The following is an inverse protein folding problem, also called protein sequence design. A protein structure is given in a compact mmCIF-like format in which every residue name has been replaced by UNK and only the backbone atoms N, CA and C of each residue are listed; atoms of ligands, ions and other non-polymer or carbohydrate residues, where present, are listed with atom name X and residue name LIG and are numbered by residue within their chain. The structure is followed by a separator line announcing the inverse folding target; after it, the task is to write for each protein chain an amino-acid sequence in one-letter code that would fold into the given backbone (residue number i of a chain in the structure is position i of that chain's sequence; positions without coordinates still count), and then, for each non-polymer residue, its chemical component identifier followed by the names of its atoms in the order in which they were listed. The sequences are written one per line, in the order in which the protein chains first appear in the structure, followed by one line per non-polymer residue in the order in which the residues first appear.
data_IF_973191420600
#
_entry.id   IF_973191420600
#
_cell.length_a   1.000
_cell.length_b   1.000
_cell.length_c   1.000
_cell.angle_alpha   90.00
_cell.angle_beta   90.00
_cell.angle_gamma   90.00
#
_symmetry.space_group_name_H-M   'P 1'
#
loop_
_entity.id
_entity.type
_entity.pdbx_description
1 polymer ?
#
# COMPACT_ATOMS: atom_id res chain seq x y z
N UNK A 1 59.17 23.44 -28.35
CA UNK A 1 59.33 22.80 -29.38
C UNK A 1 57.81 23.22 -30.49
N UNK A 2 56.81 22.36 -29.98
CA UNK A 2 55.29 22.64 -30.36
C UNK A 2 54.67 23.89 -30.72
N UNK A 3 55.32 25.21 -29.64
CA UNK A 3 54.70 26.68 -29.80
C UNK A 3 55.65 27.32 -30.62
N UNK A 4 56.85 26.54 -30.78
CA UNK A 4 57.54 27.33 -32.35
C UNK A 4 57.66 26.84 -33.96
N UNK A 5 56.45 25.26 -33.21
CA UNK A 5 55.74 24.99 -34.87
C UNK A 5 54.99 25.71 -35.24
N UNK A 6 53.75 26.15 -34.24
CA UNK A 6 52.24 26.53 -33.90
C UNK A 6 53.11 28.06 -35.19
N UNK A 7 54.09 28.65 -34.78
CA UNK A 7 54.07 30.62 -35.40
C UNK A 7 54.49 30.14 -36.97
N UNK A 8 55.18 29.15 -37.00
CA UNK A 8 55.25 28.87 -38.61
C UNK A 8 54.36 27.95 -39.74
N UNK A 9 53.15 27.31 -39.01
CA UNK A 9 51.99 27.06 -39.63
C UNK A 9 50.99 27.57 -39.78
N UNK A 10 51.14 28.98 -39.49
CA UNK A 10 49.45 29.95 -39.67
C UNK A 10 48.31 29.68 -39.01
N UNK A 11 48.73 28.93 -37.82
CA UNK A 11 47.66 28.13 -36.95
C UNK A 11 46.96 27.38 -37.90
N UNK A 12 47.17 26.84 -39.06
CA UNK A 12 46.80 25.79 -39.78
C UNK A 12 47.17 24.39 -39.02
N UNK A 13 46.89 24.01 -38.49
CA UNK A 13 47.43 22.15 -38.06
C UNK A 13 46.27 21.36 -38.73
N UNK A 14 46.65 20.53 -40.13
CA UNK A 14 45.81 19.76 -40.37
C UNK A 14 46.50 18.22 -39.93
N UNK A 15 45.91 17.95 -38.87
CA UNK A 15 46.30 16.31 -38.20
C UNK A 15 46.04 15.44 -39.23
N UNK A 16 47.49 14.67 -39.79
CA UNK A 16 47.73 13.60 -41.19
C UNK A 16 46.73 12.78 -40.87
N UNK A 17 46.18 12.21 -39.68
CA UNK A 17 45.63 11.06 -39.54
C UNK A 17 44.21 10.85 -38.69
N UNK A 18 43.63 9.69 -38.66
CA UNK A 18 41.92 9.68 -38.41
C UNK A 18 42.37 9.72 -36.90
N UNK A 19 43.41 8.82 -36.53
CA UNK A 19 43.48 8.74 -35.16
C UNK A 19 44.02 9.65 -34.19
N UNK A 20 44.94 10.59 -34.80
CA UNK A 20 45.18 11.98 -34.29
C UNK A 20 44.43 12.78 -34.39
N UNK A 21 42.95 12.92 -35.53
CA UNK A 21 41.91 13.60 -34.88
C UNK A 21 40.95 13.24 -34.32
N UNK A 22 41.05 11.83 -33.70
CA UNK A 22 40.35 11.21 -32.33
C UNK A 22 40.98 11.62 -31.42
N UNK A 23 41.81 11.78 -30.75
CA UNK A 23 42.42 12.57 -30.20
C UNK A 23 42.04 13.76 -29.98
N UNK A 24 42.23 14.98 -30.78
CA UNK A 24 42.47 15.82 -30.16
C UNK A 24 40.51 16.52 -30.44
N UNK A 25 40.22 15.67 -30.68
CA UNK A 25 38.60 15.59 -30.29
C UNK A 25 38.29 14.84 -29.48
N UNK A 26 38.40 14.18 -28.55
CA UNK A 26 38.43 13.60 -27.11
C UNK A 26 39.14 15.10 -26.40
N UNK A 27 40.19 14.99 -26.45
CA UNK A 27 40.68 16.60 -25.68
C UNK A 27 39.86 17.45 -25.87
N UNK A 28 39.37 17.92 -26.61
CA UNK A 28 38.52 19.25 -27.05
C UNK A 28 36.87 19.08 -26.38
N UNK A 29 36.59 17.66 -26.46
CA UNK A 29 35.46 16.86 -25.47
C UNK A 29 35.32 17.06 -24.09
N UNK A 30 36.73 16.97 -23.76
CA UNK A 30 37.02 16.49 -22.39
C UNK A 30 36.86 18.58 -21.77
N UNK A 31 37.73 19.34 -22.60
CA UNK A 31 37.43 20.56 -22.15
C UNK A 31 35.83 21.16 -22.46
N UNK A 32 35.10 20.88 -23.44
CA UNK A 32 33.87 21.64 -23.56
C UNK A 32 33.12 20.89 -22.08
N UNK A 33 33.56 19.44 -21.75
CA UNK A 33 32.75 18.61 -20.63
C UNK A 33 33.09 19.57 -19.61
N UNK A 34 34.36 19.91 -19.20
CA UNK A 34 34.38 20.73 -17.73
C UNK A 34 34.41 22.03 -17.95
N UNK A 35 34.10 22.82 -18.71
CA UNK A 35 33.57 24.24 -18.78
C UNK A 35 31.70 24.30 -18.74
N UNK A 36 31.06 22.92 -18.93
CA UNK A 36 29.79 22.60 -18.73
C UNK A 36 29.71 22.24 -17.25
N UNK A 37 30.29 21.65 -17.17
CA UNK A 37 30.11 20.98 -15.13
C UNK A 37 30.57 22.27 -14.48
N UNK A 38 31.67 23.04 -15.06
CA UNK A 38 31.84 24.29 -14.29
C UNK A 38 30.57 24.93 -14.24
N UNK A 39 30.05 25.54 -15.17
CA UNK A 39 28.50 26.29 -15.44
C UNK A 39 27.88 25.39 -14.53
N UNK A 40 27.10 24.21 -14.42
CA UNK A 40 25.98 23.08 -13.90
C UNK A 40 26.55 24.13 -12.10
N UNK A 41 28.07 23.52 -11.71
CA UNK A 41 28.77 23.81 -10.58
C UNK A 41 28.03 25.67 -10.00
N UNK A 42 28.28 26.31 -10.89
CA UNK A 42 27.85 27.49 -10.40
C UNK A 42 26.34 27.78 -10.22
N UNK A 43 25.03 27.39 -11.54
CA UNK A 43 24.21 27.36 -11.57
C UNK A 43 23.43 26.64 -9.98
N UNK A 44 24.08 25.62 -10.26
CA UNK A 44 23.61 24.72 -8.16
C UNK A 44 24.12 25.89 -6.97
N UNK A 45 24.76 26.28 -7.37
CA UNK A 45 25.16 27.15 -5.52
C UNK A 45 24.70 28.40 -5.88
N UNK A 46 24.21 28.98 -7.55
CA UNK A 46 23.41 30.01 -7.01
C UNK A 46 21.89 29.90 -6.60
N UNK A 47 21.57 28.65 -7.07
CA UNK A 47 20.20 28.17 -6.83
C UNK A 47 19.92 28.24 -5.02
N UNK A 48 21.31 27.40 -4.59
CA UNK A 48 21.47 27.36 -2.56
C UNK A 48 20.94 28.68 -2.66
N UNK A 49 22.00 29.48 -2.64
CA UNK A 49 21.99 31.16 -2.15
C UNK A 49 20.54 31.86 -2.72
N UNK A 50 19.63 31.66 -3.22
CA UNK A 50 18.69 32.09 -3.69
C UNK A 50 17.82 31.88 -2.92
N UNK A 51 17.33 30.36 -2.52
CA UNK A 51 16.94 29.27 -1.65
C UNK A 51 17.26 30.15 -0.15
N UNK A 52 18.70 30.61 0.12
CA UNK A 52 18.98 30.81 1.33
C UNK A 52 18.39 32.32 1.81
N UNK A 53 18.89 33.02 1.04
CA UNK A 53 18.12 34.57 0.48
C UNK A 53 16.45 34.53 1.28
N UNK A 54 15.38 33.82 0.92
CA UNK A 54 14.09 33.81 0.59
C UNK A 54 13.76 33.09 1.39
N UNK A 55 14.36 32.30 2.72
CA UNK A 55 13.79 32.03 3.55
C UNK A 55 14.54 32.63 4.85
N UNK A 56 14.98 33.43 4.77
CA UNK A 56 15.82 34.50 5.54
C UNK A 56 14.39 35.69 5.36
N UNK A 57 14.01 36.15 4.03
CA UNK A 57 13.08 36.92 4.05
C UNK A 57 11.72 36.71 4.67
N UNK A 58 11.38 35.35 4.61
CA UNK A 58 10.34 34.91 5.21
C UNK A 58 10.06 34.77 6.62
N UNK A 59 11.45 34.93 7.33
CA UNK A 59 12.04 34.66 8.49
C UNK A 59 11.64 36.61 9.14
N UNK A 60 12.26 37.10 8.24
CA UNK A 60 11.89 38.62 8.29
C UNK A 60 10.63 39.22 8.62
N UNK A 61 9.99 38.45 7.83
CA UNK A 61 8.16 39.06 7.69
C UNK A 61 7.84 38.25 9.33
N UNK A 62 7.72 37.27 9.40
CA UNK A 62 7.49 36.27 10.81
C UNK A 62 7.85 37.07 11.98
N UNK A 63 8.93 38.07 11.78
CA UNK A 63 9.61 38.93 12.93
C UNK A 63 9.31 39.93 12.96
N UNK A 64 8.34 40.36 11.81
CA UNK A 64 7.49 41.89 11.33
C UNK A 64 5.87 41.54 12.04
N UNK A 65 5.17 40.21 11.57
CA UNK A 65 4.23 39.92 12.43
C UNK A 65 4.75 39.95 13.84
N UNK A 66 5.52 39.19 14.44
CA UNK A 66 5.56 39.54 16.23
C UNK A 66 5.91 40.99 16.32
N UNK A 67 6.76 41.70 15.91
CA UNK A 67 6.60 42.38 16.48
C UNK A 67 4.89 43.59 16.56
N UNK A 68 4.37 43.83 15.68
CA UNK A 68 3.10 44.12 15.95
C UNK A 68 2.08 43.63 16.63
N UNK A 69 2.27 42.58 17.09
CA UNK A 69 1.70 41.85 17.92
C UNK A 69 1.95 41.97 19.22
N UNK A 70 3.57 42.37 19.44
CA UNK A 70 4.19 42.79 20.82
C UNK A 70 3.58 44.69 20.82
N UNK A 71 3.22 45.41 19.76
CA UNK A 71 3.31 46.46 19.97
C UNK A 71 1.66 47.01 20.29
N UNK A 72 0.53 45.53 19.74
CA UNK A 72 -0.79 45.75 20.05
C UNK A 72 -1.06 45.33 21.47
N UNK A 73 0.22 44.44 22.05
CA UNK A 73 -0.52 43.80 23.45
C UNK A 73 0.35 45.13 24.62
N UNK A 74 1.14 45.88 24.19
CA UNK A 74 1.52 47.20 24.87
C UNK A 74 0.39 48.16 24.63
N UNK A 75 -0.67 48.16 23.80
CA UNK A 75 -1.97 48.97 23.52
C UNK A 75 -2.85 48.78 24.66
N UNK A 76 -3.07 47.29 24.88
CA UNK A 76 -3.76 46.27 26.00
C UNK A 76 -3.70 47.20 27.31
N UNK A 77 -1.89 46.58 27.54
CA UNK A 77 -1.45 47.15 28.67
C UNK A 77 -1.53 48.85 29.02
N UNK A 78 -0.99 48.96 28.46
CA UNK A 78 -1.76 51.05 28.35
C UNK A 78 -3.34 51.05 29.23
N UNK A 79 -3.56 50.42 28.58
CA UNK A 79 -5.97 49.97 28.91
C UNK A 79 -6.11 49.65 30.40
N UNK A 80 -4.62 49.17 31.19
CA UNK A 80 -4.72 48.59 32.37
C UNK A 80 -5.63 46.89 32.22
N UNK A 81 -5.06 46.31 30.95
CA UNK A 81 -5.83 44.75 30.31
C UNK A 81 -4.85 44.24 29.73
N UNK A 82 -5.14 43.01 30.73
CA UNK A 82 -3.90 42.29 30.43
C UNK A 82 -3.91 41.33 28.96
N UNK A 83 -2.98 41.34 27.82
CA UNK A 83 -3.27 40.88 26.40
C UNK A 83 -3.07 39.36 26.30
N UNK A 84 -3.52 38.38 27.22
CA UNK A 84 -3.85 37.38 27.63
C UNK A 84 -4.70 36.39 28.30
N UNK A 85 -5.35 37.44 28.90
CA UNK A 85 -6.49 36.93 29.44
C UNK A 85 -7.77 38.03 29.66
N UNK A 86 -7.37 39.09 29.00
CA UNK A 86 -8.25 40.38 28.93
C UNK A 86 -8.78 40.65 30.89
N UNK A 87 -8.01 40.23 32.05
CA UNK A 87 -8.27 40.61 32.87
C UNK A 87 -7.54 42.09 33.21
N UNK A 88 -8.38 42.90 34.12
CA UNK A 88 -7.63 43.98 34.81
C UNK A 88 -6.55 44.02 35.67
N UNK A 89 -5.48 45.06 35.45
CA UNK A 89 -4.19 44.84 35.99
C UNK A 89 -3.88 46.04 36.27
N UNK A 90 -3.53 45.91 37.55
CA UNK A 90 -3.42 46.90 38.74
C UNK A 90 -1.79 47.62 38.79
N UNK A 91 -0.93 46.78 38.33
CA UNK A 91 0.38 47.37 38.26
C UNK A 91 1.00 46.94 37.01
N UNK A 92 0.99 47.75 35.78
CA UNK A 92 1.71 47.68 34.38
C UNK A 92 2.94 47.98 34.17
N UNK A 93 3.79 48.17 35.32
CA UNK A 93 5.04 48.31 34.84
C UNK A 93 6.29 47.11 34.49
N UNK A 94 5.84 46.19 35.05
CA UNK A 94 6.83 44.91 34.85
C UNK A 94 6.24 44.39 33.70
N UNK A 95 4.59 44.24 33.31
CA UNK A 95 4.63 43.79 32.30
C UNK A 95 4.73 44.47 31.07
N UNK A 96 4.98 46.01 30.80
CA UNK A 96 5.77 46.86 29.59
C UNK A 96 7.03 46.48 29.68
N UNK A 97 7.63 46.59 30.69
CA UNK A 97 9.30 46.28 30.28
C UNK A 97 9.60 44.94 29.64
N UNK A 98 8.80 43.79 30.43
CA UNK A 98 8.74 42.82 29.54
C UNK A 98 8.71 42.58 28.14
N UNK A 99 7.45 43.51 27.65
CA UNK A 99 7.68 43.38 26.56
C UNK A 99 8.22 44.74 25.32
N UNK A 100 8.60 45.14 26.50
CA UNK A 100 9.81 46.46 25.46
C UNK A 100 11.04 45.55 25.28
N UNK A 101 11.42 44.52 26.38
CA UNK A 101 12.72 43.45 26.08
C UNK A 101 12.70 43.26 24.97
N UNK A 102 11.14 42.32 24.99
CA UNK A 102 10.90 41.48 23.77
C UNK A 102 11.00 42.27 22.22
N UNK A 103 10.35 43.76 22.41
CA UNK A 103 10.43 44.35 21.12
C UNK A 103 11.71 44.37 20.86
N UNK A 104 13.01 44.71 21.51
CA UNK A 104 14.01 44.96 21.61
C UNK A 104 14.95 44.29 20.90
N UNK A 105 14.44 42.78 21.46
CA UNK A 105 15.64 41.73 20.95
C UNK A 105 14.51 41.71 19.51
N UNK A 106 13.43 41.56 19.35
CA UNK A 106 13.32 41.53 18.22
C UNK A 106 13.80 42.51 16.97
N UNK A 107 13.93 43.57 17.54
CA UNK A 107 14.78 44.81 16.59
C UNK A 107 16.00 44.03 16.29
N UNK A 108 16.57 43.71 17.45
CA UNK A 108 17.71 42.79 17.09
C UNK A 108 18.04 41.42 16.03
N UNK A 109 17.34 40.49 16.13
CA UNK A 109 17.21 39.69 15.07
C UNK A 109 17.16 40.24 14.28
N UNK A 110 16.09 41.32 13.45
CA UNK A 110 15.89 41.69 12.28
C UNK A 110 17.37 42.46 11.93
N UNK A 111 17.73 43.23 12.45
CA UNK A 111 19.48 43.61 12.23
C UNK A 111 19.95 42.44 11.85
N UNK A 112 20.51 41.34 12.34
CA UNK A 112 20.65 40.26 12.03
C UNK A 112 20.57 39.61 11.13
N UNK A 113 19.29 39.19 10.83
CA UNK A 113 18.67 38.58 9.56
C UNK A 113 19.26 39.34 8.45
N UNK A 114 18.66 40.85 8.55
CA UNK A 114 18.94 42.15 7.51
C UNK A 114 20.39 41.97 6.59
N UNK A 115 21.12 42.01 7.63
CA UNK A 115 22.85 42.10 7.33
C UNK A 115 23.40 40.58 6.62
N UNK A 116 22.66 39.67 6.97
CA UNK A 116 22.70 38.58 6.13
C UNK A 116 22.19 38.31 5.25
N UNK A 117 21.53 38.70 4.65
CA UNK A 117 20.80 39.04 3.44
C UNK A 117 21.85 39.86 2.76
N UNK A 118 22.14 40.95 3.19
CA UNK A 118 23.21 41.89 2.46
C UNK A 118 24.35 40.82 1.89
N UNK A 119 25.25 40.09 3.10
CA UNK A 119 25.92 39.18 2.65
C UNK A 119 25.68 38.08 1.81
N UNK A 120 24.56 37.61 2.01
CA UNK A 120 24.30 36.60 0.55
C UNK A 120 24.16 37.28 -0.53
N UNK A 121 23.35 38.68 -0.61
CA UNK A 121 23.19 39.06 -1.97
C UNK A 121 24.71 39.95 -2.79
N UNK A 122 25.76 39.94 -2.02
CA UNK A 122 26.97 40.07 -2.25
C UNK A 122 27.76 39.14 -3.02
N UNK A 123 27.45 37.40 -2.20
CA UNK A 123 27.47 36.58 -2.82
C UNK A 123 27.06 36.00 -4.39
N UNK A 124 25.99 36.03 -4.42
CA UNK A 124 25.34 36.09 -5.26
C UNK A 124 25.85 36.63 -7.03
N UNK A 125 26.07 37.98 -6.58
CA UNK A 125 26.42 38.90 -7.43
C UNK A 125 27.78 38.33 -8.06
N UNK A 126 28.81 37.85 -6.94
CA UNK A 126 29.53 37.89 -7.14
C UNK A 126 29.98 35.85 -7.82
N UNK A 127 28.55 35.31 -7.93
CA UNK A 127 28.55 34.30 -8.37
C UNK A 127 28.11 34.38 -10.10
N UNK A 128 26.98 35.20 -10.14
CA UNK A 128 26.58 35.53 -11.60
C UNK A 128 27.65 36.25 -12.43
N UNK A 129 28.62 37.34 -11.56
CA UNK A 129 29.91 37.69 -12.35
C UNK A 129 30.40 36.48 -12.97
N UNK A 130 31.05 35.11 -12.22
CA UNK A 130 32.06 34.32 -12.85
C UNK A 130 30.87 33.45 -13.67
N UNK A 131 29.68 33.24 -13.49
CA UNK A 131 28.87 32.74 -14.93
C UNK A 131 28.69 33.22 -15.89
N UNK A 132 28.63 34.58 -15.87
CA UNK A 132 29.09 35.72 -17.25
C UNK A 132 29.88 35.47 -17.76
N UNK A 133 31.59 35.19 -17.01
CA UNK A 133 32.76 34.78 -17.15
C UNK A 133 32.94 33.63 -18.00
N UNK A 134 32.09 32.62 -17.24
CA UNK A 134 32.46 31.61 -17.77
C UNK A 134 31.73 30.83 -18.58
N UNK A 135 30.71 31.67 -19.33
CA UNK A 135 29.89 32.08 -20.34
C UNK A 135 30.47 31.72 -21.97
N UNK A 136 31.18 33.61 -21.40
CA UNK A 136 32.09 33.56 -22.24
C UNK A 136 33.04 32.93 -22.86
N UNK A 137 33.63 32.22 -21.99
CA UNK A 137 35.11 31.89 -22.04
C UNK A 137 34.40 30.51 -23.12
N UNK A 138 32.90 30.14 -23.19
CA UNK A 138 32.18 28.87 -23.91
C UNK A 138 32.62 29.24 -24.98
N UNK A 139 31.77 30.85 -25.55
CA UNK A 139 31.43 31.24 -26.70
C UNK A 139 32.78 31.46 -27.33
N UNK A 140 33.94 31.81 -26.73
CA UNK A 140 34.92 31.93 -27.48
C UNK A 140 35.56 30.39 -28.05
N UNK A 141 35.53 29.60 -27.21
CA UNK A 141 35.84 28.26 -27.34
C UNK A 141 35.02 27.20 -28.18
N UNK A 142 33.38 27.51 -28.82
CA UNK A 142 32.88 27.33 -29.85
C UNK A 142 33.49 27.88 -31.00
N UNK A 143 33.66 29.51 -31.01
CA UNK A 143 34.22 29.76 -32.01
C UNK A 143 35.34 29.68 -32.66
N UNK A 144 36.29 29.30 -31.82
CA UNK A 144 37.44 28.54 -32.25
C UNK A 144 37.79 27.29 -32.95
N UNK A 145 36.43 26.14 -32.41
CA UNK A 145 35.72 25.26 -33.15
C UNK A 145 35.07 24.81 -34.47
N UNK A 146 34.52 26.03 -34.44
CA UNK A 146 34.29 26.17 -35.92
C UNK A 146 34.81 26.59 -37.51
N UNK A 147 36.22 26.82 -37.12
CA UNK A 147 37.30 27.28 -37.88
C UNK A 147 37.38 26.27 -38.34
N UNK A 148 37.83 25.13 -37.97
CA UNK A 148 38.57 24.27 -38.46
C UNK A 148 37.71 22.95 -39.19
N UNK A 149 36.33 23.10 -39.47
CA UNK A 149 35.64 21.67 -39.18
C UNK A 149 34.48 21.30 -40.54
N UNK A 150 34.83 22.27 -41.59
CA UNK A 150 33.72 22.49 -42.49
C UNK A 150 33.02 20.64 -43.54
N UNK A 151 34.27 19.84 -43.75
CA UNK A 151 34.38 18.58 -44.30
C UNK A 151 33.96 17.04 -43.18
N UNK A 152 34.65 17.60 -41.59
CA UNK A 152 34.76 16.23 -41.04
C UNK A 152 33.09 16.77 -40.02
N UNK A 153 32.56 17.56 -40.00
CA UNK A 153 31.31 17.79 -39.25
C UNK A 153 29.59 16.66 -40.19
N UNK A 154 29.96 16.65 -41.28
CA UNK A 154 29.52 15.31 -41.91
C UNK A 154 29.03 14.15 -41.77
N UNK A 155 30.35 13.74 -41.66
CA UNK A 155 30.85 12.42 -41.74
C UNK A 155 30.93 11.96 -39.93
N UNK A 156 30.60 13.11 -39.12
CA UNK A 156 30.71 12.97 -37.51
C UNK A 156 28.85 12.57 -37.41
N UNK A 157 28.15 13.78 -38.05
CA UNK A 157 26.87 13.49 -38.08
C UNK A 157 26.68 12.39 -38.97
N UNK A 158 26.90 11.55 -39.75
CA UNK A 158 26.20 10.90 -40.28
C UNK A 158 26.52 9.39 -39.04
N UNK A 159 27.89 9.45 -38.33
CA UNK A 159 28.11 8.21 -37.09
C UNK A 159 27.16 8.28 -36.31
N UNK A 160 27.06 9.45 -36.25
CA UNK A 160 26.02 10.04 -34.43
C UNK A 160 24.52 9.82 -35.21
N UNK A 161 24.11 9.83 -36.03
CA UNK A 161 22.92 8.85 -37.11
C UNK A 161 23.08 7.86 -36.80
N UNK A 162 23.92 7.05 -37.28
CA UNK A 162 24.14 5.79 -37.26
C UNK A 162 24.16 4.74 -35.70
N UNK A 163 24.66 5.55 -34.41
CA UNK A 163 24.76 5.55 -33.27
C UNK A 163 23.23 5.38 -32.63
N UNK A 164 23.02 6.40 -32.67
CA UNK A 164 21.16 6.53 -32.50
C UNK A 164 20.51 5.52 -33.11
N UNK A 165 20.61 5.25 -34.60
CA UNK A 165 19.96 3.70 -34.98
C UNK A 165 20.28 3.17 -34.37
N UNK A 166 21.04 2.72 -33.91
CA UNK A 166 21.57 1.11 -33.47
C UNK A 166 21.20 1.23 -31.79
N UNK A 167 21.18 2.26 -31.17
CA UNK A 167 20.67 2.14 -29.78
C UNK A 167 19.19 2.06 -29.53
N UNK A 168 18.15 2.70 -30.86
CA UNK A 168 16.74 2.54 -30.98
C UNK A 168 16.41 1.11 -31.33
N UNK A 169 17.41 0.34 -32.12
CA UNK A 169 16.95 -0.62 -32.73
C UNK A 169 17.17 -1.89 -31.22
N UNK A 170 18.01 -1.70 -30.84
CA UNK A 170 18.15 -2.45 -29.10
C UNK A 170 17.46 -1.98 -28.49
N UNK A 171 16.77 -1.18 -28.27
CA UNK A 171 16.16 -0.50 -27.15
C UNK A 171 14.18 -0.99 -27.64
N UNK A 172 13.84 -1.04 -28.53
CA UNK A 172 12.83 -1.61 -29.38
C UNK A 172 13.05 -3.21 -29.44
N UNK A 173 13.82 -3.80 -29.44
CA UNK A 173 14.27 -5.42 -28.65
C UNK A 173 14.21 -5.41 -27.83
N UNK A 174 14.86 -5.29 -26.76
CA UNK A 174 14.61 -5.40 -25.68
C UNK A 174 12.95 -5.21 -25.20
N UNK A 175 12.64 -4.00 -25.37
CA UNK A 175 10.31 -3.97 -25.18
C UNK A 175 9.84 -5.04 -25.61
N UNK A 176 9.80 -5.07 -27.25
CA UNK A 176 9.69 -6.57 -27.84
C UNK A 176 9.68 -7.99 -26.89
N UNK A 177 10.59 -7.94 -26.36
CA UNK A 177 11.50 -9.42 -25.49
C UNK A 177 10.70 -9.10 -23.95
N UNK A 178 10.26 -8.17 -23.35
CA UNK A 178 9.09 -7.72 -22.18
C UNK A 178 8.08 -8.02 -23.08
N UNK A 179 7.58 -7.20 -23.86
CA UNK A 179 6.24 -7.73 -24.36
C UNK A 179 5.92 -9.58 -24.68
N UNK A 180 6.76 -10.19 -24.91
CA UNK A 180 6.44 -11.47 -25.14
C UNK A 180 6.22 -12.09 -23.74
N UNK A 181 7.26 -12.18 -23.03
CA UNK A 181 7.35 -12.45 -21.37
C UNK A 181 6.15 -12.57 -20.94
N UNK A 182 5.49 -11.14 -21.28
CA UNK A 182 4.48 -10.50 -20.64
C UNK A 182 2.75 -11.70 -21.48
N UNK A 183 3.13 -11.56 -22.38
CA UNK A 183 2.36 -12.41 -23.09
C UNK A 183 2.05 -13.95 -22.90
N UNK A 184 2.96 -14.68 -22.55
CA UNK A 184 3.46 -15.70 -21.77
C UNK A 184 2.54 -15.91 -20.87
N UNK A 185 2.96 -14.93 -19.77
CA UNK A 185 2.03 -14.75 -18.04
C UNK A 185 0.86 -14.90 -18.26
N UNK A 186 0.48 -13.63 -19.58
CA UNK A 186 -0.93 -13.83 -19.40
C UNK A 186 -1.32 -15.14 -20.09
N UNK A 187 -0.82 -15.98 -21.14
CA UNK A 187 -1.73 -17.13 -21.54
C UNK A 187 -1.62 -18.18 -20.23
N UNK A 188 -0.32 -17.85 -19.17
CA UNK A 188 -0.55 -19.18 -18.11
C UNK A 188 -1.73 -18.63 -17.36
N UNK A 189 -2.07 -17.39 -16.89
CA UNK A 189 -3.01 -16.83 -16.09
C UNK A 189 -4.24 -17.30 -16.82
N UNK A 190 -4.37 -16.97 -17.93
CA UNK A 190 -5.99 -17.71 -18.29
C UNK A 190 -6.25 -18.83 -18.81
N UNK A 191 -5.34 -19.58 -18.89
CA UNK A 191 -5.30 -21.16 -18.42
C UNK A 191 -5.46 -21.71 -16.89
N UNK A 192 -5.21 -20.45 -16.05
CA UNK A 192 -5.38 -21.34 -14.88
C UNK A 192 -6.60 -20.73 -14.44
N UNK A 193 -7.39 -19.56 -14.75
CA UNK A 193 -8.47 -18.96 -14.76
C UNK A 193 -9.33 -19.83 -15.52
N UNK A 194 -8.97 -20.45 -16.88
CA UNK A 194 -9.95 -21.38 -17.38
C UNK A 194 -10.34 -22.75 -16.57
N UNK A 195 -9.05 -23.38 -15.95
CA UNK A 195 -9.31 -24.50 -15.08
C UNK A 195 -10.17 -24.12 -13.69
N UNK A 196 -10.00 -22.71 -13.09
CA UNK A 196 -10.96 -22.71 -12.11
C UNK A 196 -12.49 -22.66 -12.61
N UNK A 197 -12.69 -21.49 -13.92
CA UNK A 197 -13.70 -21.65 -14.20
C UNK A 197 -14.64 -22.90 -14.71
N UNK A 198 -14.17 -24.33 -15.36
CA UNK A 198 -14.41 -25.34 -15.15
C UNK A 198 -14.27 -26.67 -14.00
N UNK A 199 -13.94 -25.86 -13.14
CA UNK A 199 -13.84 -26.67 -11.60
C UNK A 199 -15.16 -26.09 -10.75
N UNK A 200 -15.60 -24.97 -11.20
CA UNK A 200 -16.69 -24.13 -11.04
C UNK A 200 -17.99 -24.62 -11.11
N UNK A 201 -17.88 -25.06 -12.43
CA UNK A 201 -19.55 -25.82 -13.19
C UNK A 201 -19.23 -27.10 -12.77
N UNK A 202 -18.42 -27.95 -12.39
CA UNK A 202 -18.18 -28.80 -11.75
C UNK A 202 -19.23 -29.12 -10.15
N UNK A 203 -18.26 -28.22 -9.44
CA UNK A 203 -18.84 -28.14 -8.06
C UNK A 203 -20.28 -27.53 -8.40
N UNK A 204 -20.88 -26.44 -9.31
CA UNK A 204 -22.12 -26.23 -9.06
C UNK A 204 -23.36 -27.15 -9.30
N UNK A 205 -22.57 -27.91 -10.64
CA UNK A 205 -23.70 -29.46 -11.05
C UNK A 205 -23.23 -30.74 -9.90
N UNK A 206 -22.30 -30.75 -8.67
CA UNK A 206 -22.70 -31.62 -7.71
C UNK A 206 -23.03 -31.12 -6.54
N UNK A 207 -23.15 -29.65 -6.44
CA UNK A 207 -24.16 -29.56 -5.26
C UNK A 207 -25.83 -28.88 -5.69
N UNK A 208 -25.75 -28.93 -7.06
CA UNK A 208 -27.13 -29.46 -7.33
C UNK A 208 -27.85 -30.65 -7.25
N UNK A 209 -26.76 -31.34 -7.74
CA UNK A 209 -27.21 -33.52 -7.28
C UNK A 209 -27.52 -33.63 -6.01
N UNK A 210 -26.68 -32.96 -5.13
CA UNK A 210 -26.78 -33.17 -3.83
C UNK A 210 -27.84 -32.85 -3.35
N UNK A 211 -28.24 -31.51 -3.73
CA UNK A 211 -29.40 -30.80 -3.42
C UNK A 211 -30.76 -31.44 -3.48
N UNK A 212 -31.42 -31.89 -4.92
CA UNK A 212 -31.96 -32.54 -5.31
C UNK A 212 -32.14 -33.98 -4.62
N UNK A 213 -31.59 -34.04 -4.76
CA UNK A 213 -31.63 -35.34 -3.70
C UNK A 213 -31.92 -35.49 -2.27
N UNK A 214 -31.29 -34.34 -1.80
CA UNK A 214 -32.08 -33.87 -0.32
C UNK A 214 -33.38 -33.53 -0.17
N UNK A 215 -33.38 -32.40 -1.20
CA UNK A 215 -34.96 -32.01 -1.18
C UNK A 215 -35.86 -33.08 -1.56
N UNK A 216 -35.31 -34.06 -2.27
CA UNK A 216 -36.35 -35.25 -2.20
C UNK A 216 -36.73 -36.35 -0.77
N UNK A 217 -35.90 -36.58 -0.35
CA UNK A 217 -35.28 -37.12 1.18
C UNK A 217 -36.24 -36.30 2.31
N UNK A 218 -36.38 -35.07 2.08
CA UNK A 218 -36.96 -34.48 3.37
C UNK A 218 -38.24 -33.81 2.23
N UNK A 219 -38.83 -34.22 1.21
CA UNK A 219 -40.09 -33.71 1.09
C UNK A 219 -40.08 -32.03 0.99
N UNK A 220 -39.25 -31.70 0.39
CA UNK A 220 -39.51 -30.54 0.29
C UNK A 220 -40.07 -29.56 -0.56
N UNK A 221 -41.30 -29.75 -0.72
CA UNK A 221 -42.15 -29.41 -1.74
C UNK A 221 -41.88 -27.10 -2.48
N UNK A 222 -41.80 -26.72 -1.09
CA UNK A 222 -41.56 -25.43 -1.14
C UNK A 222 -40.43 -24.78 -2.21
N UNK A 223 -39.54 -25.76 -1.89
CA UNK A 223 -38.24 -25.08 -2.55
C UNK A 223 -38.40 -25.54 -3.60
N UNK A 224 -38.19 -24.11 -4.67
CA UNK A 224 -37.94 -24.07 -6.22
C UNK A 224 -36.47 -24.77 -6.73
N UNK A 225 -36.36 -25.51 -7.36
CA UNK A 225 -34.76 -26.75 -7.58
C UNK A 225 -34.35 -25.29 -8.67
N UNK A 226 -34.29 -24.42 -9.49
CA UNK A 226 -33.81 -23.27 -9.84
C UNK A 226 -32.38 -22.89 -8.62
N UNK A 227 -32.77 -22.38 -7.48
CA UNK A 227 -32.07 -21.66 -6.42
C UNK A 227 -30.96 -22.89 -6.75
N UNK A 228 -31.01 -24.06 -6.65
CA UNK A 228 -29.72 -24.98 -6.52
C UNK A 228 -28.93 -24.96 -7.61
N UNK A 229 -29.22 -24.40 -8.82
CA UNK A 229 -28.03 -24.21 -9.61
C UNK A 229 -27.14 -23.66 -9.46
N UNK A 230 -26.80 -23.08 -8.19
CA UNK A 230 -25.42 -22.15 -8.08
C UNK A 230 -25.29 -22.12 -6.37
N UNK A 231 -23.97 -22.80 -5.44
CA UNK A 231 -23.49 -22.24 -4.32
C UNK A 231 -24.25 -21.40 -3.32
N UNK A 232 -23.82 -20.12 -4.50
CA UNK A 232 -24.05 -18.70 -3.77
C UNK A 232 -25.93 -18.67 -3.99
N UNK A 233 -26.76 -18.54 -4.49
CA UNK A 233 -28.17 -18.81 -4.46
C UNK A 233 -28.28 -18.88 -3.21
N UNK A 234 -29.10 -17.93 -2.46
CA UNK A 234 -30.03 -18.28 -1.00
C UNK A 234 -31.25 -18.23 -1.06
N UNK A 235 -31.78 -19.22 -0.38
CA UNK A 235 -33.39 -19.70 -0.30
C UNK A 235 -33.44 -20.51 0.81
N UNK A 236 -34.72 -20.19 1.70
CA UNK A 236 -35.36 -20.14 2.52
C UNK A 236 -36.70 -21.37 2.81
N UNK A 237 -37.06 -21.92 3.50
CA UNK A 237 -38.28 -22.63 3.98
C UNK A 237 -38.43 -22.31 5.08
N UNK A 238 -39.95 -22.09 4.86
CA UNK A 238 -41.34 -21.69 6.13
C UNK A 238 -41.16 -22.84 7.49
N UNK A 239 -41.38 -21.88 8.28
CA UNK A 239 -42.25 -22.94 9.58
C UNK A 239 -40.90 -23.94 10.17
N UNK A 240 -40.95 -24.96 10.22
CA UNK A 240 -40.45 -26.70 10.71
C UNK A 240 -39.50 -26.76 10.13
N UNK A 241 -39.45 -26.48 8.42
CA UNK A 241 -38.54 -27.24 7.56
C UNK A 241 -37.40 -25.71 7.37
N UNK A 242 -37.30 -24.82 7.89
CA UNK A 242 -36.18 -23.94 7.99
C UNK A 242 -34.97 -24.65 8.81
N UNK A 243 -34.99 -25.60 10.00
CA UNK A 243 -33.83 -25.76 10.32
C UNK A 243 -33.04 -27.18 9.64
N UNK A 244 -34.36 -27.82 8.98
CA UNK A 244 -33.84 -28.98 8.32
C UNK A 244 -33.23 -28.21 6.90
N UNK A 245 -33.67 -27.65 6.29
CA UNK A 245 -33.05 -26.56 5.30
C UNK A 245 -31.65 -26.02 5.39
N UNK A 246 -31.03 -25.45 6.59
CA UNK A 246 -29.93 -25.11 7.01
C UNK A 246 -29.14 -26.27 7.11
N UNK A 247 -29.84 -27.00 8.02
CA UNK A 247 -28.49 -28.61 8.22
C UNK A 247 -28.54 -29.37 6.88
N UNK A 248 -29.46 -29.48 5.69
CA UNK A 248 -29.31 -29.98 4.45
C UNK A 248 -28.13 -28.94 4.03
N UNK A 249 -28.00 -27.81 3.59
CA UNK A 249 -27.28 -26.62 3.21
C UNK A 249 -25.82 -26.93 3.50
N UNK A 250 -25.75 -26.83 4.54
CA UNK A 250 -24.81 -27.31 5.66
C UNK A 250 -23.84 -28.39 5.40
N UNK A 251 -24.74 -29.58 5.53
CA UNK A 251 -24.16 -30.96 5.23
C UNK A 251 -23.86 -30.62 3.93
N UNK A 252 -24.47 -30.66 2.94
CA UNK A 252 -24.15 -30.41 1.31
C UNK A 252 -22.43 -29.64 1.20
N UNK A 253 -22.35 -28.62 1.63
CA UNK A 253 -21.01 -27.83 1.88
C UNK A 253 -19.80 -28.50 1.67
N UNK A 254 -20.40 -29.49 3.28
CA UNK A 254 -19.24 -30.47 4.01
C UNK A 254 -18.70 -31.68 3.10
N UNK A 255 -19.78 -32.07 2.22
CA UNK A 255 -19.44 -33.03 0.75
C UNK A 255 -18.62 -32.51 -0.07
N UNK A 256 -19.03 -31.34 -0.56
CA UNK A 256 -18.45 -30.37 -1.71
C UNK A 256 -17.03 -30.45 -1.06
N UNK A 257 -17.23 -29.98 -0.16
CA UNK A 257 -15.53 -29.50 0.50
C UNK A 257 -14.79 -31.04 0.32
N UNK A 258 -15.29 -31.73 1.29
CA UNK A 258 -14.22 -33.41 1.16
C UNK A 258 -14.20 -33.87 -0.43
N UNK A 259 -15.01 -33.58 -1.23
CA UNK A 259 -14.99 -34.45 -2.66
C UNK A 259 -13.67 -33.29 -3.56
N UNK A 260 -13.85 -31.69 -3.17
CA UNK A 260 -13.11 -30.98 -4.49
C UNK A 260 -11.58 -30.63 -3.74
N UNK A 261 -11.57 -30.78 -2.36
CA UNK A 261 -10.47 -30.19 -1.14
C UNK A 261 -9.94 -31.01 -0.53
N UNK A 262 -9.75 -32.23 -0.81
CA UNK A 262 -9.61 -33.51 0.71
C UNK A 262 -8.75 -33.34 1.18
N UNK A 263 -7.70 -32.03 0.88
CA UNK A 263 -6.13 -31.74 1.52
C UNK A 263 -7.24 -30.35 2.54
N UNK A 264 -8.42 -30.24 2.96
CA UNK A 264 -8.81 -28.95 3.80
C UNK A 264 -9.01 -29.74 5.18
N UNK A 265 -8.84 -29.07 5.98
CA UNK A 265 -8.88 -28.55 7.67
C UNK A 265 -10.07 -29.48 7.85
N UNK A 266 -10.45 -30.40 8.46
CA UNK A 266 -11.57 -31.46 9.16
C UNK A 266 -12.05 -30.65 10.40
N UNK A 267 -13.37 -30.35 10.76
CA UNK A 267 -13.26 -30.04 11.91
C UNK A 267 -14.31 -30.15 12.59
N UNK A 268 -14.48 -30.49 13.96
CA UNK A 268 -15.64 -31.13 14.68
C UNK A 268 -17.07 -30.61 14.54
N UNK A 269 -18.23 -31.41 13.73
CA UNK A 269 -19.17 -30.80 14.05
C UNK A 269 -20.29 -30.84 15.15
N UNK A 270 -20.63 -29.55 15.74
CA UNK A 270 -21.40 -29.21 16.33
C UNK A 270 -22.22 -28.62 16.45
N UNK A 271 -23.27 -29.43 16.96
CA UNK A 271 -25.02 -29.48 16.61
C UNK A 271 -25.59 -28.87 17.92
N UNK A 272 -26.19 -27.50 18.67
CA UNK A 272 -26.58 -27.48 19.35
C UNK A 272 -28.21 -27.41 19.10
N UNK A 273 -29.04 -28.26 19.91
CA UNK A 273 -30.60 -28.60 19.48
C UNK A 273 -30.84 -27.81 17.85
N UNK A 274 -30.53 -29.41 17.22
CA UNK A 274 -30.69 -29.10 15.31
C UNK A 274 -32.38 -28.91 15.41
N UNK A 275 -33.09 -29.29 16.00
CA UNK A 275 -33.90 -28.65 15.48
C UNK A 275 -34.98 -28.57 17.09
N UNK A 276 -34.79 -26.80 16.63
CA UNK A 276 -35.47 -25.79 18.11
C UNK A 276 -36.66 -25.27 17.48
N UNK A 277 -37.76 -25.87 17.18
CA UNK A 277 -39.24 -25.72 16.88
C UNK A 277 -39.42 -26.58 16.96
N UNK A 278 -40.88 -26.71 17.99
CA UNK A 278 -41.71 -28.16 18.49
C UNK A 278 -42.35 -28.40 17.08
N UNK A 279 -41.76 -29.37 16.20
CA UNK A 279 -41.81 -30.01 15.24
C UNK A 279 -42.30 -31.56 15.40
N UNK A 280 -42.68 -32.16 14.50
CA UNK A 280 -43.29 -33.40 14.49
C UNK A 280 -42.03 -34.49 14.80
N UNK A 281 -42.24 -35.36 15.65
CA UNK A 281 -41.49 -36.82 16.09
C UNK A 281 -41.17 -36.85 14.78
N UNK A 282 -41.61 -37.26 13.39
CA UNK A 282 -41.25 -37.99 12.44
C UNK A 282 -40.29 -36.70 11.63
N UNK A 283 -40.26 -35.67 11.65
CA UNK A 283 -39.52 -34.87 11.35
C UNK A 283 -37.80 -34.63 11.77
N UNK A 284 -38.65 -34.41 13.03
CA UNK A 284 -37.21 -34.90 14.33
C UNK A 284 -36.42 -36.28 14.11
N UNK A 285 -37.26 -37.33 14.06
CA UNK A 285 -36.18 -38.37 14.06
C UNK A 285 -35.36 -38.13 12.16
N UNK A 286 -36.22 -38.19 10.98
CA UNK A 286 -35.50 -37.94 9.44
C UNK A 286 -34.69 -37.16 9.71
N UNK A 287 -34.63 -36.22 10.45
CA UNK A 287 -33.73 -35.57 10.52
C UNK A 287 -32.18 -35.90 11.22
N UNK A 288 -32.47 -36.66 12.35
CA UNK A 288 -31.00 -36.84 12.90
C UNK A 288 -30.65 -38.78 12.47
N UNK A 289 -31.89 -39.39 11.91
CA UNK A 289 -31.19 -40.27 10.56
C UNK A 289 -30.39 -39.23 9.67
N UNK A 290 -30.89 -38.28 9.28
CA UNK A 290 -30.00 -37.77 7.92
C UNK A 290 -28.52 -37.58 8.21
N UNK A 291 -28.46 -36.48 9.62
CA UNK A 291 -27.45 -36.36 10.36
C UNK A 291 -26.26 -37.07 10.37
N UNK A 292 -26.51 -38.44 10.81
CA UNK A 292 -26.09 -39.63 11.23
C UNK A 292 -25.38 -40.40 10.09
N UNK A 293 -26.42 -40.57 9.28
CA UNK A 293 -25.95 -41.41 7.79
C UNK A 293 -24.98 -40.36 6.88
N UNK A 294 -25.26 -39.48 7.29
CA UNK A 294 -24.64 -38.20 5.80
C UNK A 294 -23.39 -37.69 6.33
N UNK A 295 -22.92 -37.81 7.62
CA UNK A 295 -21.67 -37.07 8.21
C UNK A 295 -20.63 -38.21 7.83
N UNK A 296 -19.22 -37.66 7.59
CA UNK A 296 -18.48 -38.19 7.16
C UNK A 296 -17.01 -38.99 8.35
N UNK A 297 -17.11 -40.36 7.79
CA UNK A 297 -16.55 -41.16 8.71
C UNK A 297 -15.65 -40.54 9.42
N UNK A 298 -14.59 -39.38 8.89
CA UNK A 298 -13.57 -38.79 9.44
C UNK A 298 -13.65 -37.48 10.04
N UNK A 299 -14.95 -37.27 10.45
CA UNK A 299 -15.36 -35.94 11.12
C UNK A 299 -16.71 -36.36 12.52
N UNK A 300 -15.52 -35.78 13.56
CA UNK A 300 -16.85 -35.96 14.74
C UNK A 300 -17.51 -35.10 14.78
N UNK A 301 -19.00 -35.89 15.55
CA UNK A 301 -20.18 -35.02 15.27
C UNK A 301 -20.65 -35.33 16.76
N UNK A 302 -20.56 -33.63 17.21
CA UNK A 302 -21.41 -33.79 18.37
C UNK A 302 -22.79 -32.90 18.42
N UNK A 303 -23.57 -33.95 19.16
CA UNK A 303 -25.23 -32.70 19.45
C UNK A 303 -25.36 -32.89 20.37
N UNK A 304 -26.42 -31.99 20.94
CA UNK A 304 -26.88 -31.42 22.34
C UNK A 304 -28.64 -31.58 21.53
N UNK A 305 -29.00 -32.14 22.14
CA UNK A 305 -30.48 -32.15 21.97
C UNK A 305 -31.90 -33.13 23.37
N UNK A 306 -32.79 -32.36 23.37
CA UNK A 306 -33.99 -32.93 24.41
C UNK A 306 -34.50 -34.34 23.49
N UNK A 307 -34.30 -35.07 24.50
CA UNK A 307 -35.56 -36.16 24.49
C UNK A 307 -34.85 -37.09 22.89
N UNK A 308 -33.66 -37.61 23.45
CA UNK A 308 -33.24 -38.41 22.72
C UNK A 308 -32.97 -39.78 23.23
N UNK A 309 -33.48 -40.92 22.29
CA UNK A 309 -33.77 -42.44 22.95
C UNK A 309 -32.90 -43.08 22.16
N UNK A 310 -31.87 -43.80 22.33
CA UNK A 310 -30.82 -44.76 21.40
C UNK A 310 -31.65 -45.87 21.15
N UNK A 311 -32.90 -46.02 21.28
CA UNK A 311 -33.62 -47.21 20.84
C UNK A 311 -34.08 -46.97 19.58
N UNK A 312 -34.35 -45.20 19.43
CA UNK A 312 -34.94 -44.96 17.86
C UNK A 312 -34.02 -45.10 16.65
N UNK A 313 -32.51 -45.72 16.72
CA UNK A 313 -31.58 -45.28 16.25
C UNK A 313 -30.47 -46.22 16.50
N UNK A 314 -31.06 -47.76 15.86
CA UNK A 314 -30.69 -49.18 16.58
C UNK A 314 -29.27 -48.79 15.59
N UNK A 315 -29.47 -48.78 14.13
CA UNK A 315 -28.69 -48.64 12.89
C UNK A 315 -27.31 -47.86 12.85
N UNK A 316 -27.42 -46.89 14.53
CA UNK A 316 -26.07 -46.24 14.37
C UNK A 316 -25.23 -46.56 15.47
N UNK A 317 -24.13 -46.47 15.18
CA UNK A 317 -23.17 -46.63 17.03
C UNK A 317 -22.77 -45.33 17.06
N UNK A 318 -23.30 -45.14 18.16
CA UNK A 318 -22.27 -43.84 19.07
C UNK A 318 -21.73 -43.96 20.43
N UNK A 319 -20.23 -43.55 20.10
CA UNK A 319 -19.15 -43.51 20.85
C UNK A 319 -19.62 -43.05 22.24
N UNK A 320 -20.21 -41.68 22.73
CA UNK A 320 -20.39 -41.53 23.95
C UNK A 320 -21.60 -40.77 23.38
N UNK A 321 -22.68 -40.97 24.81
CA UNK A 321 -23.93 -40.49 25.21
C UNK A 321 -24.20 -39.75 26.50
N UNK A 322 -24.01 -38.85 26.22
CA UNK A 322 -24.36 -38.04 28.46
C UNK A 322 -25.60 -37.30 28.52
N UNK A 323 -26.45 -38.06 29.41
CA UNK A 323 -27.50 -37.67 29.65
C UNK A 323 -27.65 -36.87 30.76
N UNK A 324 -27.64 -35.29 30.17
CA UNK A 324 -27.99 -34.51 32.04
C UNK A 324 -29.27 -34.73 32.65
N UNK A 325 -29.27 -35.31 33.95
CA UNK A 325 -30.45 -35.70 34.78
C UNK A 325 -30.19 -34.38 35.62
N UNK A 326 -29.36 -33.05 35.88
CA UNK A 326 -29.56 -32.32 36.85
C UNK A 326 -30.64 -31.83 37.03
N UNK A 327 -31.12 -31.31 38.32
CA UNK A 327 -32.37 -30.40 38.55
C UNK A 327 -32.22 -29.26 38.00
N UNK A 328 -33.56 -29.10 38.03
CA UNK A 328 -34.05 -27.64 37.07
C UNK A 328 -32.86 -26.18 37.73
N UNK A 329 -31.80 -25.45 37.31
CA UNK A 329 -31.22 -24.19 37.79
C UNK A 329 -29.95 -24.72 38.42
N UNK A 330 -29.92 -26.36 38.29
CA UNK A 330 -28.46 -26.70 39.14
C UNK A 330 -27.36 -27.12 37.75
N UNK A 331 -26.13 -26.17 37.93
CA UNK A 331 -24.75 -26.85 36.62
C UNK A 331 -24.76 -28.38 37.27
N UNK A 332 -24.48 -29.01 38.31
CA UNK A 332 -24.11 -30.46 38.74
C UNK A 332 -25.72 -31.14 39.25
N UNK A 333 -26.10 -32.79 39.09
CA UNK A 333 -26.10 -33.29 39.56
C UNK A 333 -26.00 -33.57 40.90
N UNK A 334 -26.45 -33.92 42.09
CA UNK A 334 -25.91 -33.85 43.66
C UNK A 334 -24.77 -34.76 43.40
N UNK A 335 -24.89 -35.65 42.92
CA UNK A 335 -24.02 -36.96 42.83
C UNK A 335 -22.71 -35.97 41.89
N UNK A 336 -22.92 -35.97 40.83
CA UNK A 336 -21.44 -34.82 40.45
C UNK A 336 -20.94 -34.42 41.68
N UNK A 337 -21.74 -33.02 42.04
CA UNK A 337 -21.79 -32.09 42.70
C UNK A 337 -20.45 -32.81 44.13
N UNK A 338 -21.09 -34.05 44.78
CA UNK A 338 -20.34 -34.46 45.51
C UNK A 338 -18.87 -35.26 45.30
N UNK A 339 -19.20 -35.65 44.38
CA UNK A 339 -18.01 -36.55 43.21
C UNK A 339 -17.03 -35.55 43.48
N UNK A 340 -17.11 -34.17 42.68
CA UNK A 340 -16.08 -33.30 42.17
C UNK A 340 -15.98 -32.20 43.26
N UNK A 341 -16.81 -31.91 44.64
CA UNK A 341 -16.69 -31.26 45.32
C UNK A 341 -15.28 -30.53 45.87
N UNK A 342 -14.06 -31.57 45.94
CA UNK A 342 -12.76 -31.71 46.50
C UNK A 342 -12.07 -30.59 45.31
N UNK A 343 -12.54 -30.48 44.01
CA UNK A 343 -11.69 -30.03 42.77
C UNK A 343 -12.77 -28.57 42.83
N UNK A 344 -13.35 -28.64 42.65
CA UNK A 344 -14.52 -27.42 42.27
C UNK A 344 -14.08 -26.41 44.13
N UNK A 345 -13.62 -26.77 45.00
CA UNK A 345 -13.25 -26.22 46.01
C UNK A 345 -11.91 -25.66 46.14
N UNK A 346 -11.25 -25.94 45.14
CA UNK A 346 -9.73 -25.46 44.78
C UNK A 346 -9.68 -24.24 43.87
N UNK A 347 -11.03 -23.80 43.62
CA UNK A 347 -10.82 -22.48 42.53
C UNK A 347 -11.77 -21.08 43.08
N UNK A 348 -12.77 -21.69 44.38
CA UNK A 348 -13.34 -21.05 45.06
C UNK A 348 -12.26 -20.85 46.33
#
# INVERSE_FOLDING_TARGET
MINKIDKNTNNVDYSIDIDSLIIEMNESKAEYTKIIEGLNKIKKGLMKLRNEKEDLLIELKELDIFNKKSEKSICKIKKHTCPYCDSEIQNTIDEKLKIYNEIDDILYLKYEIENNILKIERKIELQENKYVETLNNLNEYENKLKINTNDVEDIIKYKGFIEIKNSLYSEIAQCNNKIDEKDRTIKIFNNIKASYASKKVSINKKYNELMKNDKEYFGLKEIDENNFSNIKNIFTAGGSNKPIVTIMWYMNLLKLKSEFNKTAIKFPLILDSPNNVESDDDKKKTLFNYLFKEIQSDTQLIISTLGFNKADYEEFEFENIIELTNDKYKMLSTDDYNEYKEFLGKFI
#
